data_IF_899415480055
#
_entry.id   IF_899415480055
#
_cell.length_a   1.000
_cell.length_b   1.000
_cell.length_c   1.000
_cell.angle_alpha   90.00
_cell.angle_beta   90.00
_cell.angle_gamma   90.00
#
_symmetry.space_group_name_H-M   'P 1'
#
loop_
_entity.id
_entity.type
_entity.pdbx_description
1 polymer ?
#
# COMPACT_ATOMS: atom_id res chain seq x y z
N UNK A 1 -49.51 -55.38 -69.70
CA UNK A 1 -49.70 -54.03 -70.83
C UNK A 1 -49.07 -52.96 -69.76
N UNK A 2 -48.17 -52.49 -70.41
CA UNK A 2 -47.82 -50.69 -71.23
C UNK A 2 -47.96 -50.21 -69.27
N UNK A 3 -46.98 -49.58 -68.87
CA UNK A 3 -45.94 -48.52 -69.55
C UNK A 3 -46.45 -47.02 -68.38
N UNK A 4 -45.68 -46.48 -68.15
CA UNK A 4 -44.51 -45.75 -68.16
C UNK A 4 -44.14 -44.72 -67.41
N UNK A 5 -43.44 -44.64 -66.84
CA UNK A 5 -42.18 -43.61 -66.58
C UNK A 5 -42.82 -42.27 -66.59
N UNK A 6 -42.10 -41.38 -65.45
CA UNK A 6 -41.71 -40.05 -65.28
C UNK A 6 -41.05 -40.01 -64.05
N UNK A 7 -39.44 -40.06 -64.12
CA UNK A 7 -38.17 -39.49 -63.59
C UNK A 7 -38.51 -38.21 -63.83
N UNK A 8 -38.75 -37.36 -62.88
CA UNK A 8 -38.01 -36.31 -62.04
C UNK A 8 -36.19 -36.09 -61.16
N UNK A 9 -35.45 -34.99 -61.60
CA UNK A 9 -34.07 -35.08 -60.64
C UNK A 9 -35.13 -34.17 -59.40
N UNK A 10 -34.61 -34.41 -58.01
CA UNK A 10 -34.79 -33.89 -57.32
C UNK A 10 -32.59 -33.34 -56.98
N UNK A 11 -32.77 -31.98 -57.82
CA UNK A 11 -31.43 -31.13 -57.33
C UNK A 11 -31.76 -31.03 -55.52
N UNK A 12 -30.73 -31.87 -54.97
CA UNK A 12 -30.60 -31.30 -53.47
C UNK A 12 -29.40 -30.62 -53.82
N UNK A 13 -29.28 -28.92 -53.84
CA UNK A 13 -28.01 -28.61 -53.22
C UNK A 13 -28.22 -28.31 -51.89
N UNK A 14 -26.81 -28.89 -51.91
CA UNK A 14 -26.47 -28.96 -50.27
C UNK A 14 -25.71 -27.46 -50.21
N UNK A 15 -26.04 -26.91 -49.54
CA UNK A 15 -25.27 -25.28 -49.28
C UNK A 15 -24.21 -25.08 -48.30
N UNK A 16 -22.96 -26.03 -48.18
CA UNK A 16 -22.15 -25.99 -47.49
C UNK A 16 -21.62 -25.00 -47.20
N UNK A 17 -22.57 -24.38 -45.85
CA UNK A 17 -21.77 -23.55 -45.45
C UNK A 17 -20.51 -23.33 -45.16
N UNK A 18 -19.67 -22.82 -45.76
CA UNK A 18 -18.58 -22.49 -45.65
C UNK A 18 -17.84 -21.31 -44.54
N UNK A 19 -17.98 -21.81 -43.25
CA UNK A 19 -17.71 -20.91 -42.00
C UNK A 19 -16.22 -20.54 -42.44
N UNK A 20 -16.21 -19.46 -42.47
CA UNK A 20 -14.64 -18.31 -43.01
C UNK A 20 -13.63 -18.50 -41.65
N UNK A 21 -12.37 -19.00 -42.16
CA UNK A 21 -11.49 -19.65 -40.83
C UNK A 21 -11.04 -18.30 -40.43
N UNK A 22 -11.29 -17.15 -40.21
CA UNK A 22 -11.04 -15.71 -39.87
C UNK A 22 -11.53 -15.84 -38.56
N UNK A 23 -12.31 -15.91 -37.96
CA UNK A 23 -13.07 -15.96 -36.65
C UNK A 23 -12.37 -16.75 -35.59
N UNK A 24 -12.00 -17.48 -35.92
CA UNK A 24 -11.14 -18.62 -35.21
C UNK A 24 -10.07 -18.04 -34.56
N UNK A 25 -9.45 -17.49 -35.62
CA UNK A 25 -8.02 -16.97 -35.39
C UNK A 25 -8.02 -16.09 -34.72
N UNK A 26 -9.10 -14.48 -34.78
CA UNK A 26 -9.22 -13.65 -33.47
C UNK A 26 -9.73 -14.02 -32.25
N UNK A 27 -10.41 -14.80 -31.89
CA UNK A 27 -10.60 -15.84 -30.75
C UNK A 27 -9.36 -16.22 -29.79
N UNK A 28 -8.41 -17.05 -30.40
CA UNK A 28 -6.92 -17.31 -29.78
C UNK A 28 -6.30 -16.39 -29.60
N UNK A 29 -5.71 -15.03 -30.65
CA UNK A 29 -5.26 -14.21 -30.13
C UNK A 29 -5.90 -13.00 -29.11
N UNK A 30 -7.24 -13.14 -29.27
CA UNK A 30 -7.29 -11.89 -27.71
C UNK A 30 -7.12 -12.81 -26.21
N UNK A 31 -7.48 -14.52 -26.11
CA UNK A 31 -7.09 -15.13 -25.21
C UNK A 31 -5.57 -15.23 -25.21
N UNK A 32 -4.70 -15.10 -26.14
CA UNK A 32 -3.31 -15.12 -25.82
C UNK A 32 -2.65 -13.92 -25.38
N UNK A 33 -3.33 -12.76 -25.79
CA UNK A 33 -3.40 -11.19 -25.50
C UNK A 33 -3.55 -11.51 -23.63
N UNK A 34 -4.39 -11.62 -23.33
CA UNK A 34 -5.27 -11.81 -21.88
C UNK A 34 -4.40 -12.39 -20.95
N UNK A 35 -3.95 -13.38 -21.47
CA UNK A 35 -2.77 -14.50 -20.53
C UNK A 35 -1.49 -13.89 -20.77
N UNK A 36 -0.88 -13.14 -21.55
CA UNK A 36 0.16 -12.00 -21.45
C UNK A 36 0.06 -10.86 -20.32
N UNK A 37 -1.14 -10.31 -20.77
CA UNK A 37 -1.15 -9.27 -19.80
C UNK A 37 -1.45 -9.67 -18.57
N UNK A 38 -1.90 -10.97 -18.19
CA UNK A 38 -2.23 -11.64 -17.06
C UNK A 38 -0.55 -11.72 -15.92
N UNK A 39 0.03 -12.52 -16.80
CA UNK A 39 1.22 -12.62 -16.68
C UNK A 39 2.00 -11.93 -16.33
N UNK A 40 2.16 -10.83 -16.96
CA UNK A 40 2.72 -9.43 -16.70
C UNK A 40 2.61 -8.72 -15.04
N UNK A 41 0.80 -8.69 -15.36
CA UNK A 41 0.39 -8.07 -14.30
C UNK A 41 0.92 -8.91 -12.80
N UNK A 42 0.77 -10.18 -13.03
CA UNK A 42 1.04 -10.96 -11.90
C UNK A 42 2.80 -10.88 -11.20
N UNK A 43 3.51 -10.71 -12.35
CA UNK A 43 4.85 -10.60 -11.77
C UNK A 43 5.38 -9.19 -11.92
N UNK A 44 4.39 -8.15 -12.03
CA UNK A 44 4.82 -6.56 -11.40
C UNK A 44 3.74 -6.81 -10.01
N UNK A 45 2.78 -7.43 -9.90
CA UNK A 45 2.52 -7.16 -8.65
C UNK A 45 2.92 -6.90 -7.08
N UNK A 46 4.33 -8.29 -6.72
CA UNK A 46 4.92 -7.54 -5.68
C UNK A 46 5.98 -6.58 -5.71
N UNK A 47 6.80 -6.08 -6.99
CA UNK A 47 7.23 -5.00 -7.57
C UNK A 47 6.52 -3.86 -6.82
N UNK A 48 4.71 -3.57 -7.66
CA UNK A 48 3.99 -2.62 -7.08
C UNK A 48 4.05 -1.84 -6.11
N UNK A 49 3.71 -3.44 -5.21
CA UNK A 49 3.08 -2.94 -3.73
C UNK A 49 4.07 -2.88 -3.46
N UNK A 50 5.47 -3.29 -3.13
CA UNK A 50 6.42 -2.57 -1.92
C UNK A 50 6.94 -1.24 -2.80
N UNK A 51 7.00 -0.96 -3.80
CA UNK A 51 7.86 -0.02 -4.72
C UNK A 51 6.89 1.32 -4.74
N UNK A 52 5.17 0.97 -4.55
CA UNK A 52 4.52 2.02 -4.57
C UNK A 52 4.84 2.73 -3.21
N UNK A 53 4.74 1.50 -2.17
CA UNK A 53 4.84 2.05 -0.40
C UNK A 53 6.07 2.57 -0.25
N UNK A 54 7.21 2.05 -0.76
CA UNK A 54 8.52 2.96 -0.91
C UNK A 54 8.31 4.19 -1.42
N UNK A 55 8.38 4.58 -2.38
CA UNK A 55 7.74 5.56 -2.75
C UNK A 55 7.39 6.14 -1.91
N UNK A 56 5.90 6.17 -1.66
CA UNK A 56 4.53 6.96 -1.09
C UNK A 56 5.53 7.64 0.65
N UNK A 57 6.34 6.09 0.88
CA UNK A 57 6.33 6.41 2.51
C UNK A 57 8.03 7.85 2.36
N UNK A 58 8.90 7.19 1.57
CA UNK A 58 10.29 7.84 1.68
C UNK A 58 9.86 9.64 0.80
N UNK A 59 9.28 9.38 -0.03
CA UNK A 59 9.15 10.91 -1.25
C UNK A 59 8.22 11.54 -0.72
N UNK A 60 6.94 11.33 0.09
CA UNK A 60 6.12 12.32 0.55
C UNK A 60 6.61 12.41 1.76
N UNK A 61 7.05 13.80 2.44
CA UNK A 61 7.23 14.24 3.42
C UNK A 61 6.37 14.11 4.69
N UNK A 62 4.65 14.17 4.38
CA UNK A 62 3.79 14.09 5.16
C UNK A 62 3.77 12.57 5.80
N UNK A 63 3.72 11.95 4.49
CA UNK A 63 3.77 10.36 4.71
C UNK A 63 4.75 9.91 5.48
N UNK A 64 6.12 10.21 5.50
CA UNK A 64 7.46 9.76 6.26
C UNK A 64 7.16 10.30 7.80
N UNK A 65 6.90 11.31 7.75
CA UNK A 65 7.00 11.78 8.92
C UNK A 65 5.73 11.43 9.87
N UNK A 66 4.35 10.93 9.61
CA UNK A 66 3.33 10.35 9.81
C UNK A 66 3.69 8.92 10.34
N UNK A 67 5.12 8.11 9.76
CA UNK A 67 5.68 6.53 9.48
C UNK A 67 6.45 7.15 11.19
N UNK A 68 7.17 8.03 11.33
CA UNK A 68 8.71 8.24 12.05
C UNK A 68 8.08 8.55 13.15
N UNK A 69 7.14 9.64 13.31
CA UNK A 69 6.71 10.77 14.07
C UNK A 69 6.30 9.75 15.65
N UNK A 70 5.77 8.72 15.12
CA UNK A 70 5.20 7.69 16.53
C UNK A 70 6.41 6.91 17.03
N UNK A 71 7.62 6.74 16.22
CA UNK A 71 8.47 6.28 17.06
C UNK A 71 9.43 6.87 18.66
N UNK A 72 8.88 8.18 17.95
CA UNK A 72 9.41 9.25 19.52
C UNK A 72 8.55 8.82 20.83
N UNK A 73 7.69 8.34 20.95
CA UNK A 73 6.55 7.97 21.31
C UNK A 73 6.73 6.33 22.22
N UNK A 74 7.45 5.94 21.36
CA UNK A 74 7.46 3.94 21.64
C UNK A 74 8.72 3.85 22.86
N UNK A 75 8.27 3.30 23.80
CA UNK A 75 9.13 3.07 25.22
C UNK A 75 10.46 2.70 24.67
N UNK A 76 10.39 1.78 24.00
CA UNK A 76 12.18 1.08 23.22
C UNK A 76 12.66 1.36 22.55
N UNK A 77 12.12 2.80 21.69
CA UNK A 77 12.82 3.49 21.22
C UNK A 77 13.55 4.28 21.90
N UNK A 78 12.70 4.93 22.74
CA UNK A 78 13.17 6.29 23.96
C UNK A 78 13.74 5.44 24.74
N UNK A 79 13.97 4.51 25.01
CA UNK A 79 15.20 3.91 26.06
C UNK A 79 16.73 3.65 25.26
N UNK A 80 16.15 2.91 23.58
CA UNK A 80 17.49 2.63 23.16
C UNK A 80 18.39 4.16 22.98
N UNK A 81 17.38 4.89 22.78
CA UNK A 81 18.31 6.77 22.18
C UNK A 81 18.88 7.34 23.64
N UNK A 82 17.87 6.72 24.78
CA UNK A 82 18.19 7.15 26.10
C UNK A 82 20.20 6.70 26.48
N UNK A 83 20.14 5.38 26.23
CA UNK A 83 21.21 4.63 26.13
C UNK A 83 22.33 5.06 25.43
N UNK A 84 22.12 5.42 24.16
CA UNK A 84 22.81 5.63 22.95
C UNK A 84 23.64 6.96 23.61
N UNK A 85 22.57 8.44 23.78
CA UNK A 85 22.88 9.41 23.98
C UNK A 85 23.67 9.75 25.59
N UNK A 86 23.27 8.82 26.21
CA UNK A 86 24.11 8.37 27.91
C UNK A 86 25.39 8.45 27.51
N UNK A 87 25.41 7.12 27.15
CA UNK A 87 27.03 6.60 26.40
C UNK A 87 27.80 7.60 25.82
N UNK A 88 27.35 7.99 24.34
CA UNK A 88 28.08 9.46 23.77
C UNK A 88 28.39 10.20 24.84
N UNK A 89 27.62 10.63 25.59
CA UNK A 89 27.94 12.20 26.85
C UNK A 89 29.08 11.72 27.72
N UNK A 90 28.79 10.11 28.38
CA UNK A 90 29.73 9.89 29.30
C UNK A 90 30.68 9.69 28.38
N UNK A 91 31.19 9.53 27.45
CA UNK A 91 32.32 8.93 26.75
C UNK A 91 33.18 10.51 26.77
N UNK A 92 32.29 11.26 26.03
CA UNK A 92 32.58 12.51 25.51
C UNK A 92 33.61 13.28 26.86
N UNK A 93 32.70 13.30 27.64
CA UNK A 93 32.80 14.28 29.38
C UNK A 93 33.88 13.65 29.88
N UNK A 94 34.97 12.23 30.02
CA UNK A 94 35.51 11.94 30.65
C UNK A 94 35.42 12.08 32.64
N UNK A 95 34.17 11.61 33.01
CA UNK A 95 33.54 11.79 34.15
C UNK A 95 34.32 11.47 35.45
N UNK A 96 35.25 10.88 35.03
CA UNK A 96 36.47 10.18 35.92
C UNK A 96 37.42 11.11 36.42
N UNK A 97 37.85 11.80 35.73
CA UNK A 97 38.13 13.18 35.29
C UNK A 97 37.90 14.38 35.93
N UNK A 98 36.30 14.78 35.78
CA UNK A 98 35.60 15.34 36.14
C UNK A 98 35.38 14.89 38.08
N UNK A 99 35.39 14.05 38.06
CA UNK A 99 35.28 13.49 39.90
C UNK A 99 36.55 13.58 40.42
N UNK A 100 37.92 13.15 39.75
CA UNK A 100 39.24 13.68 40.34
C UNK A 100 39.12 15.03 40.85
N UNK A 101 39.41 15.87 39.84
CA UNK A 101 38.87 17.20 39.94
C UNK A 101 38.37 17.97 40.70
N UNK A 102 37.33 17.28 41.07
CA UNK A 102 36.23 18.35 42.06
C UNK A 102 36.41 17.67 43.42
N UNK A 103 37.10 16.33 43.66
CA UNK A 103 38.03 15.82 44.94
C UNK A 103 38.94 16.44 44.97
N UNK A 104 39.87 17.01 44.43
CA UNK A 104 41.48 17.21 44.57
C UNK A 104 41.11 18.76 44.84
N UNK A 105 40.03 19.62 44.52
CA UNK A 105 39.89 21.12 45.04
C UNK A 105 39.53 20.83 46.85
N UNK A 106 39.00 19.51 47.05
CA UNK A 106 38.41 19.47 48.61
C UNK A 106 39.14 18.86 49.27
N UNK A 107 39.88 17.79 48.78
CA UNK A 107 40.40 17.13 49.63
C UNK A 107 41.95 16.80 49.35
N UNK A 108 43.04 17.39 49.76
CA UNK A 108 44.47 17.43 49.12
C UNK A 108 45.17 16.12 49.55
N UNK A 109 44.40 14.80 49.68
CA UNK A 109 44.74 13.71 50.04
C UNK A 109 45.11 12.92 49.01
N UNK A 110 45.55 12.86 47.75
CA UNK A 110 45.71 12.48 46.49
C UNK A 110 44.95 10.83 46.69
N UNK A 111 45.23 9.85 47.36
CA UNK A 111 45.19 9.11 48.08
C UNK A 111 43.63 8.50 47.96
N UNK A 112 43.02 9.38 48.85
CA UNK A 112 41.37 9.50 49.12
C UNK A 112 40.75 10.49 47.76
N UNK A 113 41.17 10.97 47.31
CA UNK A 113 40.67 11.41 45.96
C UNK A 113 40.63 10.18 45.04
N UNK A 114 41.40 9.34 45.08
CA UNK A 114 41.54 8.07 44.06
C UNK A 114 40.19 7.29 44.45
N UNK A 115 40.19 6.85 45.79
CA UNK A 115 39.20 5.87 46.52
C UNK A 115 37.45 7.07 46.16
N UNK A 116 37.64 7.68 45.82
CA UNK A 116 36.29 8.47 46.04
C UNK A 116 35.58 8.72 44.54
N UNK A 117 36.79 8.86 43.75
CA UNK A 117 36.47 9.14 42.36
C UNK A 117 35.42 8.37 42.04
N UNK A 118 35.77 6.58 42.24
CA UNK A 118 34.73 5.63 41.29
C UNK A 118 33.29 6.07 41.65
N UNK A 119 32.77 6.03 43.44
CA UNK A 119 31.63 6.14 43.35
C UNK A 119 30.75 7.71 42.95
N UNK A 120 31.90 8.81 43.06
CA UNK A 120 30.95 10.04 42.73
C UNK A 120 31.33 10.20 41.20
N UNK A 121 31.93 9.68 40.03
CA UNK A 121 31.84 8.78 38.78
C UNK A 121 30.68 8.04 38.41
N UNK A 122 30.25 7.49 39.27
CA UNK A 122 28.87 6.51 39.07
C UNK A 122 27.68 7.34 39.24
N UNK A 123 27.63 8.35 40.50
CA UNK A 123 26.84 9.61 40.48
C UNK A 123 26.44 10.60 39.59
N UNK A 124 27.79 10.94 39.31
CA UNK A 124 27.40 11.77 37.54
C UNK A 124 27.11 11.05 36.64
N UNK A 125 27.27 9.73 36.25
CA UNK A 125 26.65 9.18 35.43
C UNK A 125 25.56 8.59 35.65
N UNK A 126 24.90 8.38 36.94
CA UNK A 126 23.62 8.51 37.11
C UNK A 126 22.84 9.60 36.60
N UNK A 127 23.21 10.99 37.28
CA UNK A 127 23.07 12.17 36.80
C UNK A 127 22.87 12.43 35.62
N UNK A 128 23.18 12.50 34.33
CA UNK A 128 23.15 12.04 33.35
C UNK A 128 22.42 11.75 32.78
N UNK A 129 22.27 9.63 32.78
CA UNK A 129 21.04 9.21 32.42
C UNK A 129 19.83 9.95 32.76
N UNK A 130 20.06 10.09 34.16
CA UNK A 130 18.44 10.55 34.76
C UNK A 130 17.91 11.60 34.06
N UNK A 131 18.93 12.41 33.45
CA UNK A 131 19.01 14.01 32.40
C UNK A 131 18.28 13.61 31.31
N UNK A 132 18.79 12.36 30.58
CA UNK A 132 19.09 12.26 29.18
C UNK A 132 17.53 11.59 29.17
N UNK A 133 17.50 10.38 30.38
CA UNK A 133 15.68 9.88 30.55
C UNK A 133 14.70 10.53 30.67
N UNK A 134 14.81 12.09 31.22
CA UNK A 134 13.97 12.52 31.35
C UNK A 134 13.45 13.51 29.93
N UNK A 135 14.49 13.70 29.32
CA UNK A 135 14.69 14.66 27.72
C UNK A 135 13.88 13.95 27.01
N UNK A 136 14.00 12.44 26.61
CA UNK A 136 13.56 11.54 25.54
C UNK A 136 12.06 11.73 26.03
N UNK A 137 11.76 11.29 27.17
CA UNK A 137 9.77 11.09 27.28
C UNK A 137 9.32 12.63 27.76
N UNK A 138 10.29 13.75 27.04
CA UNK A 138 9.57 14.83 27.34
C UNK A 138 8.92 15.09 25.56
N UNK A 139 7.88 16.62 25.27
CA UNK A 139 7.49 16.85 23.81
C UNK A 139 8.66 17.58 23.51
N UNK A 140 9.56 18.22 23.98
CA UNK A 140 10.75 18.36 23.60
C UNK A 140 11.34 17.63 22.78
N UNK A 141 11.81 16.32 23.32
CA UNK A 141 12.20 15.19 22.11
C UNK A 141 11.50 15.03 21.43
N UNK A 142 10.13 14.84 21.22
CA UNK A 142 9.25 15.06 20.31
C UNK A 142 9.47 15.75 18.93
N UNK A 143 9.32 17.24 19.40
CA UNK A 143 9.72 18.27 18.58
C UNK A 143 10.84 17.54 17.55
N UNK A 144 12.07 17.92 18.39
CA UNK A 144 13.24 17.90 18.22
C UNK A 144 13.41 16.20 16.77
N UNK A 145 12.97 15.26 17.56
CA UNK A 145 12.86 13.90 16.09
C UNK A 145 11.96 14.63 15.37
N UNK A 146 11.06 14.99 15.65
CA UNK A 146 10.28 15.45 13.83
C UNK A 146 11.09 16.16 13.23
N UNK A 147 11.78 17.32 13.93
CA UNK A 147 12.22 18.39 12.97
C UNK A 147 13.76 17.51 12.48
N UNK A 148 14.54 16.78 12.95
CA UNK A 148 15.57 15.87 12.94
C UNK A 148 15.24 15.08 11.54
N UNK A 149 13.71 14.49 11.69
CA UNK A 149 13.95 13.51 10.45
C UNK A 149 13.18 13.97 9.01
N UNK A 150 12.35 15.52 9.44
CA UNK A 150 12.48 16.25 8.08
C UNK A 150 13.40 16.73 7.53
N UNK A 151 14.13 17.59 8.03
CA UNK A 151 15.49 17.79 7.52
C UNK A 151 16.27 16.31 6.97
N UNK A 152 16.77 15.27 7.39
CA UNK A 152 17.02 14.31 7.32
C UNK A 152 16.38 14.01 5.71
N UNK A 153 14.94 13.24 5.79
CA UNK A 153 14.08 13.30 5.20
C UNK A 153 14.06 14.26 3.51
N UNK A 154 14.27 15.37 3.59
CA UNK A 154 14.64 16.54 2.60
C UNK A 154 15.75 16.26 2.07
N UNK A 155 17.05 16.43 2.79
CA UNK A 155 18.52 16.12 2.61
C UNK A 155 18.42 14.92 1.67
N UNK A 156 17.56 13.59 2.04
CA UNK A 156 18.16 12.49 1.36
C UNK A 156 17.63 12.70 0.29
N UNK A 157 15.71 13.26 0.08
CA UNK A 157 15.37 13.52 -1.47
C UNK A 157 16.21 14.41 -2.44
N UNK A 158 16.24 15.01 -1.58
CA UNK A 158 17.25 16.69 -2.51
C UNK A 158 18.86 15.70 -3.05
N UNK A 159 19.56 15.00 -2.40
CA UNK A 159 20.30 14.23 -2.68
C UNK A 159 20.24 13.37 -3.69
N UNK A 160 18.81 11.87 -3.72
CA UNK A 160 18.44 11.49 -5.04
C UNK A 160 18.42 12.36 -6.08
N UNK A 161 17.61 13.37 -5.85
CA UNK A 161 17.18 14.04 -6.74
C UNK A 161 18.15 14.99 -7.91
N UNK A 162 19.04 15.09 -6.89
CA UNK A 162 20.49 15.82 -7.61
C UNK A 162 19.82 17.33 -7.84
N UNK A 163 19.17 17.86 -6.66
CA UNK A 163 19.62 19.03 -5.95
C UNK A 163 20.08 19.32 -4.61
N UNK A 164 21.02 20.45 -5.29
CA UNK A 164 22.08 20.84 -4.27
C UNK A 164 21.42 21.81 -3.31
N UNK A 165 20.04 21.69 -3.31
CA UNK A 165 19.57 23.31 -2.79
C UNK A 165 18.77 22.71 -1.28
N UNK A 166 19.86 22.08 0.06
CA UNK A 166 18.71 21.37 1.13
C UNK A 166 20.11 21.75 1.90
N UNK A 167 20.07 21.04 3.13
CA UNK A 167 20.51 21.13 4.35
C UNK A 167 22.10 20.07 4.35
N UNK A 168 21.73 19.33 3.61
CA UNK A 168 22.45 18.22 2.62
C UNK A 168 23.76 18.97 1.62
N UNK A 169 25.09 19.01 2.32
CA UNK A 169 26.45 19.49 1.60
C UNK A 169 27.59 17.99 1.23
N UNK A 170 27.69 18.83 -0.27
CA UNK A 170 28.56 18.13 -1.08
C UNK A 170 30.09 18.01 -0.32
N UNK A 171 30.80 16.96 0.51
CA UNK A 171 31.73 17.48 0.88
C UNK A 171 32.76 16.36 -0.46
N UNK A 172 33.36 17.01 -1.37
CA UNK A 172 34.05 15.77 -2.29
C UNK A 172 32.93 15.58 -3.13
N UNK A 173 33.18 13.68 -2.98
CA UNK A 173 32.10 12.96 -3.50
C UNK A 173 31.33 12.16 -2.51
N UNK A 174 31.30 12.76 -1.12
CA UNK A 174 30.09 11.99 -0.32
C UNK A 174 29.17 13.01 -0.22
N UNK A 175 27.99 12.63 0.10
CA UNK A 175 26.84 13.29 0.81
C UNK A 175 26.77 13.24 2.20
N UNK A 176 26.91 14.27 2.85
CA UNK A 176 27.37 14.54 4.41
C UNK A 176 26.01 15.24 4.78
N UNK A 177 25.38 15.20 5.53
CA UNK A 177 24.27 15.53 6.48
C UNK A 177 25.05 16.37 7.47
N UNK A 178 24.79 17.80 7.49
CA UNK A 178 25.49 18.89 8.46
C UNK A 178 24.58 18.68 9.67
N UNK A 179 24.68 18.27 11.03
CA UNK A 179 23.57 18.02 11.97
C UNK A 179 24.33 19.24 12.69
N UNK A 180 24.76 20.19 12.91
CA UNK A 180 25.35 20.95 13.92
C UNK A 180 24.40 21.76 14.21
N UNK A 181 23.41 22.34 13.69
CA UNK A 181 21.80 23.26 14.24
C UNK A 181 21.13 22.57 14.67
N UNK A 182 21.25 21.22 14.44
CA UNK A 182 19.74 20.30 15.28
C UNK A 182 20.64 19.61 16.14
N UNK A 183 22.03 19.39 16.28
CA UNK A 183 22.56 19.41 17.92
C UNK A 183 22.65 20.44 18.60
N UNK A 184 23.00 21.78 18.34
CA UNK A 184 22.44 23.16 18.80
C UNK A 184 21.11 23.15 19.29
N UNK A 185 20.27 23.05 18.88
CA UNK A 185 18.47 22.25 19.39
C UNK A 185 18.32 22.05 20.05
N UNK A 186 18.95 20.81 19.99
CA UNK A 186 19.24 19.67 21.32
C UNK A 186 19.42 19.57 22.28
N UNK A 187 20.87 20.63 22.57
CA UNK A 187 21.78 21.41 23.55
C UNK A 187 20.78 22.20 24.27
N UNK A 188 20.22 23.52 23.43
CA UNK A 188 19.26 24.23 23.87
C UNK A 188 17.99 23.26 24.53
N UNK A 189 17.38 22.64 24.14
CA UNK A 189 16.50 21.82 25.23
C UNK A 189 16.66 21.06 25.96
N UNK A 190 18.13 20.44 26.35
CA UNK A 190 18.80 20.10 27.24
C UNK A 190 19.17 20.83 28.33
N UNK A 191 19.28 22.41 27.74
CA UNK A 191 19.93 23.17 29.24
C UNK A 191 18.49 23.42 29.81
N UNK A 192 17.32 23.70 28.92
CA UNK A 192 15.94 24.20 29.09
C UNK A 192 15.36 23.30 30.14
N UNK A 193 15.88 21.97 30.27
CA UNK A 193 15.22 20.70 30.57
C UNK A 193 15.77 20.99 31.92
N UNK A 194 16.75 21.45 32.02
CA UNK A 194 17.86 21.48 33.93
C UNK A 194 18.54 20.84 33.07
N UNK A 195 19.57 20.46 32.04
CA UNK A 195 20.60 19.58 32.15
C UNK A 195 21.63 20.11 31.92
N UNK A 196 21.99 21.70 32.35
CA UNK A 196 22.96 22.76 32.24
C UNK A 196 24.47 22.25 31.83
N UNK A 197 24.70 20.40 32.04
CA UNK A 197 26.06 20.36 31.52
C UNK A 197 26.08 20.05 30.31
N UNK A 198 24.95 19.89 30.07
CA UNK A 198 24.88 20.12 27.99
C UNK A 198 24.94 21.58 27.22
N UNK A 199 24.67 22.58 28.07
CA UNK A 199 26.17 23.46 27.79
C UNK A 199 27.00 24.08 27.61
N UNK A 200 28.32 22.66 28.33
CA UNK A 200 28.99 22.96 28.66
C UNK A 200 30.08 22.10 27.21
N UNK A 201 28.92 21.75 26.39
CA UNK A 201 29.41 20.57 25.42
C UNK A 201 29.59 21.19 24.00
N UNK A 202 31.16 21.19 23.94
CA UNK A 202 31.57 22.49 22.22
C UNK A 202 31.09 21.02 21.10
N UNK A 203 30.15 21.50 20.33
CA UNK A 203 29.83 20.26 18.98
C UNK A 203 30.84 21.00 17.87
N UNK A 204 32.11 20.32 17.83
CA UNK A 204 32.63 20.86 16.96
C UNK A 204 31.79 20.83 15.03
N UNK A 205 31.47 21.64 14.59
CA UNK A 205 31.30 21.90 13.25
C UNK A 205 31.68 20.72 12.49
N UNK A 206 32.97 20.69 12.31
CA UNK A 206 33.63 19.45 11.64
C UNK A 206 33.01 17.81 12.30
N UNK A 207 32.40 17.39 13.20
CA UNK A 207 32.54 16.34 13.71
C UNK A 207 30.98 16.14 13.49
N UNK A 208 30.11 17.11 13.09
CA UNK A 208 28.73 17.25 13.43
C UNK A 208 28.25 16.79 11.96
N UNK A 209 28.66 15.72 11.22
CA UNK A 209 28.84 15.18 9.79
C UNK A 209 28.97 14.14 9.78
N UNK A 210 27.76 13.31 9.01
CA UNK A 210 26.67 12.35 9.44
C UNK A 210 26.83 12.09 7.48
N UNK A 211 28.22 11.23 7.32
CA UNK A 211 28.23 10.18 5.50
C UNK A 211 26.88 9.34 5.72
N UNK A 212 25.80 10.09 4.86
CA UNK A 212 24.83 9.39 4.15
C UNK A 212 24.96 7.70 3.26
N UNK A 213 25.52 8.65 1.97
CA UNK A 213 26.22 7.54 1.13
C UNK A 213 27.96 7.78 0.67
N UNK A 214 28.31 6.98 0.40
CA UNK A 214 29.71 7.13 -0.35
C UNK A 214 29.47 7.76 -1.99
N UNK A 215 30.14 8.16 -2.68
CA UNK A 215 29.93 8.08 -3.94
C UNK A 215 29.21 7.46 -4.98
N UNK A 216 29.82 6.31 -5.34
CA UNK A 216 29.47 5.14 -6.37
C UNK A 216 27.99 4.64 -5.78
N UNK A 217 27.83 4.73 -4.27
CA UNK A 217 26.33 4.18 -4.56
C UNK A 217 25.28 5.00 -4.60
N UNK A 218 25.79 6.50 -4.20
CA UNK A 218 25.07 7.71 -4.54
C UNK A 218 24.69 7.81 -6.06
N UNK A 219 25.48 7.64 -6.89
CA UNK A 219 25.52 8.06 -8.22
C UNK A 219 24.60 6.83 -8.89
N UNK A 220 24.68 5.21 -8.41
CA UNK A 220 23.75 4.42 -8.76
C UNK A 220 22.24 4.93 -8.30
N UNK A 221 22.20 5.25 -6.89
CA UNK A 221 20.76 5.18 -6.43
C UNK A 221 20.13 6.23 -6.94
N UNK A 222 20.86 7.66 -7.39
CA UNK A 222 20.06 8.94 -8.07
C UNK A 222 19.66 8.03 -9.40
N UNK A 223 20.63 7.12 -10.31
CA UNK A 223 19.76 6.37 -11.58
C UNK A 223 18.90 5.75 -11.15
N UNK A 224 18.88 5.48 -10.33
CA UNK A 224 17.57 4.12 -10.30
C UNK A 224 16.26 4.79 -9.56
N UNK A 225 16.70 6.14 -8.58
CA UNK A 225 15.69 7.10 -7.99
C UNK A 225 15.01 7.33 -9.61
N UNK A 226 15.75 8.38 -10.34
CA UNK A 226 15.80 9.36 -11.27
C UNK A 226 14.53 8.38 -12.41
N UNK A 227 14.71 7.02 -12.68
CA UNK A 227 14.14 6.06 -13.50
C UNK A 227 13.30 5.29 -12.82
N UNK A 228 12.83 5.10 -11.69
CA UNK A 228 11.83 4.23 -10.84
C UNK A 228 10.82 4.94 -10.14
N UNK A 229 11.24 6.41 -9.70
CA UNK A 229 10.32 7.86 -9.14
C UNK A 229 8.78 7.81 -10.06
N UNK A 230 9.22 8.48 -11.06
CA UNK A 230 8.02 8.44 -12.04
C UNK A 230 7.09 6.99 -12.52
N UNK A 231 7.97 5.96 -12.42
CA UNK A 231 6.79 4.51 -12.71
C UNK A 231 6.33 4.14 -11.61
N UNK A 232 6.90 4.34 -10.42
CA UNK A 232 6.67 3.74 -8.93
C UNK A 232 5.44 4.67 -8.72
N UNK A 233 5.56 6.04 -8.77
CA UNK A 233 3.99 6.53 -8.59
C UNK A 233 2.69 5.96 -9.22
N UNK A 234 2.73 5.46 -10.55
CA UNK A 234 1.76 5.14 -11.08
C UNK A 234 1.47 3.31 -11.42
N UNK A 235 2.38 2.59 -10.66
CA UNK A 235 2.79 1.21 -11.21
C UNK A 235 1.83 0.79 -10.45
N UNK A 236 1.25 1.02 -9.18
CA UNK A 236 0.29 -0.29 -8.70
C UNK A 236 -1.02 0.22 -9.74
N UNK A 237 -1.48 1.48 -9.48
CA UNK A 237 -2.86 1.72 -11.06
C UNK A 237 -2.49 1.09 -12.44
N UNK A 238 -0.99 0.89 -13.14
CA UNK A 238 -0.67 -0.03 -14.16
C UNK A 238 -1.28 -1.01 -13.65
N UNK A 239 -1.07 -1.93 -12.58
CA UNK A 239 -0.85 -2.96 -12.67
C UNK A 239 -2.54 -3.72 -12.88
N UNK A 240 -2.82 -2.63 -11.78
CA UNK A 240 -4.48 -2.57 -11.60
C UNK A 240 -5.28 -2.83 -13.23
N UNK A 241 -4.92 -1.84 -14.34
CA UNK A 241 -5.25 -1.29 -15.55
C UNK A 241 -4.88 -2.83 -16.35
N UNK A 242 -3.81 -3.34 -16.00
CA UNK A 242 -3.22 -4.26 -16.58
C UNK A 242 -3.85 -5.84 -16.24
N UNK A 243 -4.58 -6.03 -15.04
CA UNK A 243 -5.47 -6.83 -14.59
C UNK A 243 -6.73 -6.76 -15.24
N UNK A 244 -7.56 -5.51 -15.28
CA UNK A 244 -8.56 -5.20 -15.49
C UNK A 244 -8.68 -5.63 -17.38
N UNK A 245 -7.76 -4.91 -17.78
CA UNK A 245 -7.85 -5.39 -19.06
C UNK A 245 -7.51 -7.07 -19.68
N UNK A 246 -6.75 -7.66 -19.31
CA UNK A 246 -6.43 -8.98 -19.13
C UNK A 246 -7.85 -9.35 -18.61
N UNK A 247 -8.68 -9.50 -17.73
CA UNK A 247 -10.08 -9.79 -17.95
C UNK A 247 -11.10 -9.17 -18.81
N UNK A 248 -11.34 -7.86 -19.37
CA UNK A 248 -12.32 -7.54 -20.41
C UNK A 248 -11.32 -7.90 -21.58
N UNK A 249 -10.56 -8.79 -22.16
CA UNK A 249 -9.99 -9.13 -23.21
C UNK A 249 -10.48 -10.80 -23.01
N UNK A 250 -10.07 -11.68 -21.95
CA UNK A 250 -10.43 -12.98 -21.13
C UNK A 250 -12.14 -13.34 -21.96
N UNK A 251 -11.58 -14.51 -22.97
CA UNK A 251 -13.03 -15.24 -23.09
C UNK A 251 -13.65 -16.02 -22.65
N UNK A 252 -13.41 -16.29 -21.39
CA UNK A 252 -14.18 -16.66 -20.03
C UNK A 252 -13.67 -15.93 -18.82
N UNK A 253 -14.38 -14.97 -19.02
CA UNK A 253 -14.19 -13.35 -17.57
C UNK A 253 -14.20 -14.03 -16.42
N UNK A 254 -15.43 -14.93 -16.31
CA UNK A 254 -15.62 -15.05 -14.34
C UNK A 254 -14.39 -15.97 -13.72
N UNK A 255 -13.84 -16.80 -15.23
CA UNK A 255 -12.58 -17.84 -14.02
C UNK A 255 -10.90 -16.74 -14.14
N UNK A 256 -11.20 -15.97 -15.08
CA UNK A 256 -10.25 -14.87 -15.43
C UNK A 256 -10.24 -13.91 -13.94
N UNK A 257 -11.24 -13.76 -13.80
CA UNK A 257 -11.46 -12.67 -12.66
C UNK A 257 -11.55 -13.30 -11.12
N UNK A 258 -11.47 -14.77 -11.22
CA UNK A 258 -10.89 -15.50 -10.09
C UNK A 258 -9.29 -15.97 -10.18
N UNK A 259 -8.77 -16.03 -11.09
CA UNK A 259 -7.91 -15.99 -11.50
C UNK A 259 -6.57 -14.93 -10.89
N UNK A 260 -7.16 -13.51 -10.84
CA UNK A 260 -6.95 -12.41 -10.62
C UNK A 260 -6.97 -12.56 -9.29
N UNK A 261 -8.07 -12.53 -8.48
CA UNK A 261 -8.14 -12.35 -7.08
C UNK A 261 -7.31 -13.52 -6.00
N UNK A 262 -7.19 -14.88 -7.09
CA UNK A 262 -6.56 -15.91 -5.96
C UNK A 262 -4.42 -15.17 -6.33
N UNK A 263 -4.21 -14.93 -7.53
CA UNK A 263 -2.51 -14.33 -7.45
C UNK A 263 -2.98 -13.30 -6.54
N UNK A 264 -3.64 -12.53 -6.54
CA UNK A 264 -3.61 -11.14 -5.41
C UNK A 264 -3.45 -11.61 -4.10
N UNK A 265 -4.29 -12.77 -4.05
CA UNK A 265 -4.53 -13.33 -2.50
C UNK A 265 -2.76 -14.09 -2.03
N UNK A 266 -2.47 -14.82 -3.48
CA UNK A 266 -1.33 -15.51 -3.41
C UNK A 266 0.16 -14.67 -3.25
N UNK A 267 -0.20 -13.53 -3.30
CA UNK A 267 1.53 -12.59 -3.30
C UNK A 267 0.74 -11.92 -2.13
N UNK A 268 -0.17 -11.60 -1.77
CA UNK A 268 -0.27 -10.84 -0.19
C UNK A 268 -0.07 -11.80 1.01
N UNK A 269 -0.07 -13.20 0.55
CA UNK A 269 0.26 -14.33 1.52
C UNK A 269 1.77 -14.62 1.35
N UNK A 270 1.94 -14.37 0.43
CA UNK A 270 3.76 -14.46 0.52
C UNK A 270 4.29 -13.18 0.68
N UNK A 271 3.83 -12.37 0.62
CA UNK A 271 4.19 -10.37 1.25
C UNK A 271 4.54 -10.50 2.82
N UNK A 272 2.91 -10.75 3.28
CA UNK A 272 2.43 -11.38 4.87
C UNK A 272 3.77 -12.39 5.20
N UNK A 273 3.97 -13.38 4.47
CA UNK A 273 5.12 -13.79 5.47
C UNK A 273 6.67 -13.70 4.86
N UNK A 274 6.86 -13.06 3.91
CA UNK A 274 8.14 -12.60 3.53
C UNK A 274 8.64 -11.23 4.47
N UNK A 275 7.50 -10.40 5.00
CA UNK A 275 8.21 -9.46 5.87
C UNK A 275 8.45 -9.82 7.38
N UNK A 276 7.34 -11.17 7.73
CA UNK A 276 7.80 -11.44 9.08
C UNK A 276 9.64 -12.35 8.99
N UNK A 277 9.35 -13.00 7.90
CA UNK A 277 11.24 -13.46 7.77
C UNK A 277 11.98 -12.27 7.99
N UNK A 278 11.78 -11.20 7.19
CA UNK A 278 12.75 -9.82 7.15
C UNK A 278 12.40 -9.04 8.58
N UNK A 279 11.63 -9.78 9.15
CA UNK A 279 11.45 -9.06 10.62
C UNK A 279 13.03 -9.43 11.30
N UNK A 280 12.61 -10.80 11.41
CA UNK A 280 13.75 -12.09 12.06
C UNK A 280 14.83 -11.55 11.54
N UNK A 281 14.84 -12.04 10.17
CA UNK A 281 16.66 -11.42 9.97
C UNK A 281 16.78 -9.97 10.51
N UNK A 282 15.94 -8.89 10.17
CA UNK A 282 16.24 -7.28 10.92
C UNK A 282 16.71 -7.35 12.72
N UNK A 283 15.66 -8.02 13.21
CA UNK A 283 15.96 -8.06 14.44
C UNK A 283 17.26 -8.77 14.98
N UNK A 284 17.52 -9.75 14.32
CA UNK A 284 19.03 -10.82 14.24
C UNK A 284 20.04 -10.18 14.10
N UNK A 285 20.17 -8.70 13.24
CA UNK A 285 21.50 -8.16 12.59
C UNK A 285 21.73 -6.91 13.74
N UNK A 286 20.38 -6.72 15.02
CA UNK A 286 21.00 -5.47 15.96
C UNK A 286 21.05 -7.12 17.25
N UNK A 287 21.56 -7.74 16.86
CA UNK A 287 21.58 -8.98 18.36
C UNK A 287 23.05 -8.32 19.16
N UNK A 288 22.66 -8.33 20.11
CA UNK A 288 24.52 -7.24 21.11
C UNK A 288 24.42 -6.13 20.83
N UNK A 289 23.09 -5.09 20.58
CA UNK A 289 23.55 -4.09 19.96
C UNK A 289 22.43 -3.11 21.29
N UNK A 290 23.23 -1.80 21.48
CA UNK A 290 21.71 -0.90 22.03
C UNK A 290 20.67 -0.59 21.77
N UNK A 291 20.25 -1.03 20.57
CA UNK A 291 19.02 -1.39 19.56
C UNK A 291 18.20 -2.67 19.75
N UNK A 292 18.71 -3.48 20.14
CA UNK A 292 18.23 -4.38 20.45
C UNK A 292 16.87 -4.81 20.75
N UNK A 293 16.33 -4.08 21.15
CA UNK A 293 15.05 -4.19 21.98
C UNK A 293 13.98 -3.30 20.97
N UNK A 294 14.99 -2.37 20.36
CA UNK A 294 13.80 -1.05 19.84
C UNK A 294 13.67 -1.45 18.57
N UNK A 295 14.78 -2.29 18.23
CA UNK A 295 14.47 -3.47 16.45
C UNK A 295 13.35 -3.77 16.02
N UNK A 296 12.75 -4.30 16.75
CA UNK A 296 10.62 -4.90 16.51
C UNK A 296 10.61 -3.78 16.32
N UNK A 297 10.22 -2.91 17.33
CA UNK A 297 9.19 -1.26 17.29
C UNK A 297 9.53 -0.63 16.12
N UNK A 298 10.87 -0.19 15.58
CA UNK A 298 11.36 0.01 14.58
C UNK A 298 10.91 -0.55 13.42
N UNK A 299 11.20 -1.78 12.86
CA UNK A 299 10.31 -2.38 11.98
C UNK A 299 9.41 -2.51 11.76
N UNK A 300 8.15 -2.87 12.90
CA UNK A 300 6.77 -2.43 12.61
C UNK A 300 6.82 -1.18 12.22
N UNK A 301 6.47 -0.11 12.44
CA UNK A 301 6.27 1.49 12.72
C UNK A 301 6.74 1.78 11.32
N UNK A 302 8.21 1.67 10.73
CA UNK A 302 8.62 1.80 9.54
C UNK A 302 7.80 1.00 8.60
N UNK A 303 7.38 0.10 8.60
CA UNK A 303 6.52 -0.95 7.65
C UNK A 303 4.92 -0.88 7.85
N UNK A 304 4.30 0.06 9.16
CA UNK A 304 3.41 0.20 9.19
C UNK A 304 1.99 0.25 7.95
N UNK A 305 2.51 0.59 6.97
CA UNK A 305 1.84 1.26 6.20
C UNK A 305 1.80 0.06 4.75
N UNK A 306 2.80 -0.53 4.88
CA UNK A 306 3.19 -1.75 3.85
C UNK A 306 2.26 -2.67 4.33
N UNK A 307 2.51 -2.97 5.86
CA UNK A 307 1.72 -4.32 6.47
C UNK A 307 0.02 -3.92 6.06
N UNK A 308 -0.11 -2.61 6.66
CA UNK A 308 -2.03 -2.22 6.19
C UNK A 308 -2.11 -2.34 4.64
N UNK A 309 -1.31 -1.85 3.86
CA UNK A 309 -1.39 -2.24 2.55
C UNK A 309 -1.46 -4.16 2.25
N UNK A 310 -1.32 -4.80 2.31
CA UNK A 310 -0.71 -6.24 2.47
C UNK A 310 -2.22 -7.16 2.55
N UNK A 311 -2.27 -6.30 4.46
CA UNK A 311 -3.46 -6.75 4.65
C UNK A 311 -5.24 -6.35 3.71
N UNK A 312 -4.98 -5.45 3.39
CA UNK A 312 -6.17 -4.91 2.45
C UNK A 312 -6.00 -5.46 0.77
N UNK A 313 -5.16 -6.09 0.36
CA UNK A 313 -5.35 -6.92 -0.62
C UNK A 313 -5.58 -8.20 -0.30
N UNK A 314 -4.89 -8.86 0.63
CA UNK A 314 -5.72 -9.89 1.06
C UNK A 314 -7.30 -9.99 0.81
N UNK A 315 -7.65 -8.87 1.83
CA UNK A 315 -8.98 -8.97 1.14
C UNK A 315 -9.59 -8.50 0.17
N UNK A 316 -9.07 -7.35 -0.90
CA UNK A 316 -9.25 -7.12 -1.83
C UNK A 316 -9.41 -8.69 -3.18
N UNK A 317 -8.31 -9.23 -2.66
CA UNK A 317 -8.23 -10.20 -3.41
C UNK A 317 -9.24 -11.13 -2.95
N UNK A 318 -9.62 -12.02 -1.65
CA UNK A 318 -11.31 -12.44 -1.87
C UNK A 318 -12.35 -12.16 -1.82
N UNK A 319 -12.26 -10.70 -1.80
CA UNK A 319 -13.63 -9.85 -2.80
C UNK A 319 -13.57 -10.15 -4.31
N UNK A 320 -12.33 -10.07 -4.85
CA UNK A 320 -12.40 -10.10 -6.39
C UNK A 320 -12.57 -11.89 -6.55
N UNK A 321 -12.20 -12.45 -5.77
CA UNK A 321 -12.62 -13.97 -5.99
C UNK A 321 -14.29 -14.20 -5.68
N UNK A 322 -14.81 -14.11 -4.78
CA UNK A 322 -16.50 -13.83 -4.74
C UNK A 322 -16.96 -13.58 -5.95
N UNK A 323 -16.56 -12.03 -6.46
CA UNK A 323 -17.49 -11.29 -7.54
C UNK A 323 -17.08 -12.36 -8.57
N UNK A 324 -16.11 -12.72 -9.04
CA UNK A 324 -15.39 -13.62 -10.10
C UNK A 324 -16.09 -14.54 -9.74
N UNK A 325 -16.60 -15.55 -8.99
CA UNK A 325 -17.29 -16.76 -8.68
C UNK A 325 -19.04 -16.37 -9.13
N UNK A 326 -19.35 -15.28 -7.88
CA UNK A 326 -20.87 -14.78 -7.99
C UNK A 326 -21.51 -14.71 -9.61
N UNK A 327 -19.94 -13.87 -10.49
CA UNK A 327 -20.60 -13.89 -11.91
C UNK A 327 -20.00 -15.04 -12.71
N UNK A 328 -19.53 -15.96 -12.08
CA UNK A 328 -19.49 -17.34 -13.17
C UNK A 328 -21.36 -18.12 -13.50
N UNK A 329 -20.97 -19.27 -13.91
CA UNK A 329 -21.74 -20.09 -14.44
C UNK A 329 -21.59 -21.44 -13.80
N UNK A 330 -21.57 -21.70 -12.57
CA UNK A 330 -21.69 -22.30 -11.49
C UNK A 330 -23.16 -22.61 -10.97
N UNK A 331 -23.18 -24.20 -10.73
CA UNK A 331 -25.01 -24.20 -10.13
C UNK A 331 -24.81 -23.58 -8.86
N UNK A 332 -24.20 -23.17 -8.01
CA UNK A 332 -24.31 -22.36 -7.27
C UNK A 332 -24.56 -21.17 -7.18
N UNK A 333 -23.74 -20.55 -8.00
CA UNK A 333 -23.90 -19.22 -8.28
C UNK A 333 -24.79 -18.71 -9.06
N UNK A 334 -25.53 -19.71 -10.00
CA UNK A 334 -26.58 -19.18 -10.57
C UNK A 334 -27.61 -19.47 -9.72
N UNK A 335 -27.81 -20.48 -9.21
CA UNK A 335 -29.36 -20.75 -7.59
C UNK A 335 -28.79 -19.33 -7.20
N UNK A 336 -28.04 -18.97 -6.14
CA UNK A 336 -27.84 -17.68 -5.77
C UNK A 336 -28.43 -16.54 -6.34
N UNK A 337 -27.84 -16.29 -7.42
CA UNK A 337 -28.53 -15.22 -8.61
C UNK A 337 -29.79 -15.25 -8.28
N UNK A 338 -30.27 -16.57 -8.99
CA UNK A 338 -31.92 -16.77 -8.86
C UNK A 338 -32.63 -16.18 -7.74
N UNK A 339 -32.69 -16.68 -6.64
CA UNK A 339 -32.74 -16.10 -5.47
C UNK A 339 -32.71 -14.72 -4.92
N UNK A 340 -31.61 -14.05 -5.43
CA UNK A 340 -31.44 -12.80 -5.17
C UNK A 340 -32.39 -11.56 -5.99
N UNK A 341 -32.25 -12.33 -7.48
CA UNK A 341 -32.89 -11.54 -8.65
C UNK A 341 -34.38 -11.98 -8.03
N UNK A 342 -35.24 -12.94 -7.64
CA UNK A 342 -36.97 -12.88 -7.78
C UNK A 342 -36.86 -11.99 -6.47
N UNK A 343 -35.74 -11.97 -5.10
CA UNK A 343 -36.21 -10.80 -3.91
C UNK A 343 -35.98 -9.45 -5.14
N UNK A 344 -35.28 -9.24 -5.74
CA UNK A 344 -34.91 -7.42 -6.35
C UNK A 344 -35.69 -7.52 -7.80
N UNK A 345 -36.15 -8.19 -8.01
CA UNK A 345 -37.66 -8.32 -9.01
C UNK A 345 -38.75 -7.74 -8.62
N UNK A 346 -39.36 -8.33 -7.29
CA UNK A 346 -40.50 -7.66 -6.68
C UNK A 346 -40.33 -6.27 -5.93
N UNK A 347 -38.80 -6.09 -5.50
CA UNK A 347 -38.97 -4.25 -5.48
C UNK A 347 -38.83 -3.52 -6.54
N UNK A 348 -38.56 -4.26 -7.21
CA UNK A 348 -37.97 -3.28 -9.13
C UNK A 348 -40.03 -3.09 -9.66
N UNK A 349 -41.00 -4.23 -9.68
CA UNK A 349 -42.17 -3.87 -9.67
C UNK A 349 -43.26 -3.23 -9.17
N UNK A 350 -42.09 -2.40 -7.94
CA UNK A 350 -42.77 -1.89 -7.28
C UNK A 350 -42.46 -0.32 -7.97
N UNK A 351 -41.26 -0.07 -8.37
CA UNK A 351 -40.94 1.38 -8.86
C UNK A 351 -42.09 1.96 -9.34
N UNK A 352 -42.26 3.18 -9.99
CA UNK A 352 -42.75 4.02 -10.68
C UNK A 352 -42.59 3.65 -12.66
N UNK A 353 -43.37 3.47 -12.99
CA UNK A 353 -43.05 3.47 -15.16
C UNK A 353 -41.92 4.27 -15.40
N UNK A 354 -42.16 5.59 -14.77
CA UNK A 354 -41.01 6.94 -15.24
C UNK A 354 -39.48 6.30 -15.39
N UNK A 355 -39.33 5.24 -14.41
CA UNK A 355 -38.06 4.37 -14.31
C UNK A 355 -37.69 3.59 -15.26
N UNK A 356 -38.40 3.28 -15.78
CA UNK A 356 -38.13 2.24 -17.16
C UNK A 356 -37.53 3.00 -18.43
N UNK A 357 -37.47 4.01 -18.06
CA UNK A 357 -36.46 4.61 -19.52
C UNK A 357 -35.12 4.60 -18.80
N UNK A 358 -34.92 4.19 -17.88
CA UNK A 358 -33.32 4.39 -17.59
C UNK A 358 -33.36 2.68 -18.06
N UNK A 359 -34.14 2.09 -17.08
CA UNK A 359 -34.24 0.26 -16.98
C UNK A 359 -33.75 -0.50 -18.38
N UNK A 360 -34.95 -0.21 -19.30
CA UNK A 360 -34.19 -0.62 -20.55
C UNK A 360 -33.37 -0.88 -20.79
N UNK A 361 -31.82 0.67 -21.13
CA UNK A 361 -30.65 0.23 -21.99
C UNK A 361 -29.73 -0.33 -20.92
N UNK A 362 -30.20 -0.15 -19.24
CA UNK A 362 -29.48 -1.35 -18.29
C UNK A 362 -29.54 -2.54 -18.92
N UNK A 363 -30.85 -3.07 -19.30
CA UNK A 363 -31.41 -4.20 -19.33
C UNK A 363 -30.63 -4.62 -20.90
N UNK A 364 -30.48 -4.45 -21.69
CA UNK A 364 -30.08 -4.66 -22.90
C UNK A 364 -28.32 -4.91 -22.89
N UNK A 365 -27.91 -3.81 -22.10
CA UNK A 365 -26.30 -3.51 -22.05
C UNK A 365 -26.00 -4.22 -20.40
N UNK A 366 -26.71 -5.43 -19.78
CA UNK A 366 -26.22 -5.74 -18.31
C UNK A 366 -24.87 -6.40 -18.71
N UNK A 367 -24.86 -7.07 -19.27
CA UNK A 367 -23.02 -7.92 -19.15
C UNK A 367 -22.03 -6.35 -19.41
N UNK A 368 -22.55 -5.88 -19.98
CA UNK A 368 -21.01 -4.55 -20.18
C UNK A 368 -21.22 -3.87 -19.15
N UNK A 369 -22.57 -3.38 -18.50
CA UNK A 369 -22.79 -2.50 -17.19
C UNK A 369 -22.22 -3.23 -16.16
N UNK A 370 -22.33 -4.57 -15.51
CA UNK A 370 -21.61 -5.15 -14.75
C UNK A 370 -20.03 -5.67 -14.60
N UNK A 371 -19.56 -5.36 -16.03
CA UNK A 371 -18.36 -5.74 -15.88
C UNK A 371 -17.56 -4.57 -16.03
N UNK A 372 -18.36 -3.41 -16.60
CA UNK A 372 -17.78 -2.03 -16.70
C UNK A 372 -17.87 -1.68 -15.09
N UNK A 373 -18.82 -1.57 -14.34
CA UNK A 373 -18.74 -0.98 -12.90
C UNK A 373 -17.59 -2.34 -12.00
N UNK A 374 -17.63 -3.24 -12.51
CA UNK A 374 -16.00 -3.97 -12.01
C UNK A 374 -14.78 -3.64 -12.15
N UNK A 375 -14.82 -2.79 -13.50
CA UNK A 375 -13.67 -2.53 -13.95
C UNK A 375 -13.38 -0.99 -13.37
N UNK A 376 -14.32 -0.35 -13.16
CA UNK A 376 -14.11 1.19 -12.55
C UNK A 376 -14.16 0.86 -10.74
N UNK A 377 -14.67 -0.18 -10.65
CA UNK A 377 -14.05 -0.49 -8.82
C UNK A 377 -12.92 -0.85 -9.05
N UNK A 378 -12.56 -1.92 -9.37
CA UNK A 378 -10.86 -2.23 -9.73
C UNK A 378 -9.72 -0.54 -9.64
N UNK A 379 -10.06 -0.09 -10.23
CA UNK A 379 -9.36 1.11 -10.70
C UNK A 379 -9.56 1.72 -9.49
N UNK A 380 -10.80 2.26 -9.11
CA UNK A 380 -11.23 3.21 -8.26
C UNK A 380 -10.12 3.08 -6.47
N UNK A 381 -10.00 1.48 -6.32
CA UNK A 381 -9.45 1.29 -5.40
C UNK A 381 -8.08 1.50 -5.42
N UNK A 382 -7.50 1.48 -6.38
CA UNK A 382 -6.46 2.02 -6.37
C UNK A 382 -5.88 3.21 -6.65
N UNK A 383 -6.90 3.86 -7.26
CA UNK A 383 -6.50 5.52 -7.66
C UNK A 383 -6.51 6.36 -6.82
N UNK A 384 -7.54 5.95 -5.58
CA UNK A 384 -7.60 7.12 -4.70
C UNK A 384 -6.80 7.00 -3.38
N UNK A 385 -5.44 6.41 -3.20
CA UNK A 385 -4.68 5.94 -2.38
C UNK A 385 -3.80 5.02 -1.88
N UNK A 386 -3.58 4.80 -0.64
CA UNK A 386 -3.38 3.22 -0.24
C UNK A 386 -4.57 2.31 0.04
N UNK A 387 -4.21 1.08 -0.29
CA UNK A 387 -5.12 -0.13 0.01
C UNK A 387 -5.39 -0.27 1.34
N UNK A 388 -6.43 0.21 1.97
CA UNK A 388 -6.74 -0.04 3.70
C UNK A 388 -7.92 -1.11 3.48
N UNK A 389 -7.89 -1.83 4.68
CA UNK A 389 -9.10 -2.62 4.81
C UNK A 389 -10.02 -1.68 4.93
N UNK A 390 -10.72 -0.69 5.74
CA UNK A 390 -11.69 0.44 5.70
C UNK A 390 -12.07 0.45 4.62
N UNK A 391 -11.06 0.81 3.33
CA UNK A 391 -11.00 1.50 1.92
C UNK A 391 -11.64 0.80 0.73
N UNK A 392 -11.21 -0.95 0.82
CA UNK A 392 -11.49 -1.96 0.67
C UNK A 392 -13.22 -2.35 0.75
N UNK A 393 -13.36 -1.92 1.75
CA UNK A 393 -14.85 -2.33 2.29
C UNK A 393 -15.88 -1.12 1.65
N UNK A 394 -15.29 -0.10 2.26
CA UNK A 394 -16.06 1.06 1.72
C UNK A 394 -16.49 0.78 0.23
N UNK A 395 -15.07 0.65 -0.34
CA UNK A 395 -15.89 0.55 -2.27
C UNK A 395 -16.42 -0.38 -2.48
N UNK A 396 -16.18 -1.57 -1.97
CA UNK A 396 -16.92 -2.79 -2.54
C UNK A 396 -18.35 -2.44 -1.53
N UNK A 397 -18.71 -2.30 -0.69
CA UNK A 397 -20.05 -1.84 -0.74
C UNK A 397 -20.70 -0.42 -1.52
N UNK A 398 -20.05 0.40 -2.02
CA UNK A 398 -20.40 0.90 -2.60
C UNK A 398 -21.02 0.13 -4.26
N UNK A 399 -19.74 -0.77 -4.70
CA UNK A 399 -19.68 -1.68 -5.74
C UNK A 399 -21.06 -2.64 -5.57
N UNK A 400 -21.27 -2.93 -4.65
CA UNK A 400 -22.67 -4.12 -4.17
C UNK A 400 -23.99 -2.84 -4.17
N UNK A 401 -23.62 -1.96 -3.88
CA UNK A 401 -24.71 -0.79 -3.68
C UNK A 401 -25.76 -0.10 -4.70
N UNK A 402 -24.29 -0.13 -5.54
CA UNK A 402 -24.86 0.14 -7.21
C UNK A 402 -25.19 -0.99 -7.89
N UNK A 403 -24.48 -1.97 -8.18
CA UNK A 403 -25.19 -3.31 -9.29
C UNK A 403 -26.53 -3.34 -8.59
N UNK A 404 -27.12 -3.70 -6.74
CA UNK A 404 -27.98 -3.80 -6.08
C UNK A 404 -29.07 -2.76 -7.05
N UNK A 405 -28.32 -1.64 -6.93
CA UNK A 405 -29.79 -0.56 -7.40
C UNK A 405 -29.82 -0.80 -8.93
N UNK A 406 -28.47 -1.04 -9.90
CA UNK A 406 -28.65 -1.40 -10.82
C UNK A 406 -29.30 -2.43 -11.54
N UNK A 407 -29.56 -2.97 -10.84
CA UNK A 407 -30.42 -4.28 -10.99
C UNK A 407 -32.03 -4.43 -10.83
N UNK A 408 -32.24 -3.31 -9.55
CA UNK A 408 -33.72 -3.22 -9.52
C UNK A 408 -33.91 -2.45 -10.30
N UNK A 409 -33.83 -1.70 -10.80
CA UNK A 409 -33.85 -0.85 -11.79
C UNK A 409 -34.16 -1.26 -13.44
N UNK A 410 -33.05 -2.68 -13.79
CA UNK A 410 -33.52 -3.19 -14.70
C UNK A 410 -35.09 -4.02 -14.70
N UNK A 411 -35.84 -4.16 -13.29
CA UNK A 411 -36.83 -4.37 -13.28
C UNK A 411 -38.43 -3.80 -13.06
N UNK A 412 -37.90 -2.19 -13.46
CA UNK A 412 -38.83 -1.17 -13.65
C UNK A 412 -39.63 -1.96 -14.70
N UNK A 413 -41.25 -1.86 -14.12
CA UNK A 413 -42.68 -2.30 -15.26
C UNK A 413 -42.33 -1.05 -16.55
N UNK A 414 -42.38 -1.59 -17.28
CA UNK A 414 -42.53 -1.38 -19.12
C UNK A 414 -44.09 -1.04 -18.89
N UNK A 415 -44.40 0.32 -19.55
CA UNK A 415 -45.77 0.61 -19.96
C UNK A 415 -46.18 0.43 -21.42
N UNK A 416 -45.03 -0.24 -21.91
CA UNK A 416 -45.45 -0.92 -23.50
C UNK A 416 -45.42 -2.30 -23.94
N UNK A 417 -46.33 -3.19 -22.55
CA UNK A 417 -47.21 -4.46 -22.82
C UNK A 417 -48.18 -4.05 -23.48
N UNK A 418 -48.80 -4.58 -24.86
CA UNK A 418 -50.06 -4.19 -25.29
C UNK A 418 -50.73 -5.23 -24.20
N UNK A 419 -51.78 -4.81 -23.71
CA UNK A 419 -53.16 -5.75 -22.67
C UNK A 419 -53.29 -6.50 -24.10
N UNK A 420 -53.13 -8.07 -23.97
CA UNK A 420 -53.68 -8.85 -24.71
C UNK A 420 -54.92 -8.78 -24.18
N UNK A 421 -55.95 -8.09 -25.06
CA UNK A 421 -57.07 -8.33 -24.90
C UNK A 421 -57.71 -9.73 -25.62
N UNK A 422 -58.14 -11.08 -24.73
CA UNK A 422 -58.89 -11.50 -25.15
C UNK A 422 -60.19 -11.44 -26.31
N UNK A 423 -59.92 -11.24 -27.41
CA UNK A 423 -60.50 -10.85 -28.35
C UNK A 423 -61.76 -12.04 -28.40
N UNK A 424 -62.73 -11.00 -28.33
CA UNK A 424 -64.10 -11.32 -28.72
C UNK A 424 -64.62 -12.15 -29.78
N UNK A 425 -64.42 -13.01 -30.24
CA UNK A 425 -64.35 -14.25 -30.66
C UNK A 425 -65.45 -15.30 -30.89
N UNK A 426 -66.57 -14.66 -30.40
CA UNK A 426 -67.66 -15.54 -30.08
C UNK A 426 -69.16 -14.94 -29.91
N UNK A 427 -69.38 -15.28 -31.21
CA UNK A 427 -70.87 -14.29 -31.35
C UNK A 427 -70.98 -14.08 -32.61
N UNK A 428 -71.02 -15.05 -33.93
CA UNK A 428 -71.49 -15.30 -35.04
C UNK A 428 -71.73 -16.46 -35.55
N UNK A 429 -72.47 -17.26 -34.98
CA UNK A 429 -72.97 -18.81 -35.12
C UNK A 429 -74.10 -18.92 -34.37
N UNK A 430 -75.43 -17.93 -35.10
CA UNK A 430 -76.54 -18.84 -35.12
C UNK A 430 -77.29 -17.45 -35.77
N UNK A 431 -77.53 -17.28 -36.94
CA UNK A 431 -79.11 -17.47 -37.54
C UNK A 431 -78.41 -17.64 -38.99
#
# INVERSE_FOLDING_TARGET
MLAAMATGPTNGASATYVQSPVTRKRWRARSYVSLALFIVATLLTPIAVIGHWGHQTIANPEQYISTVAPLAEDPEIQQAVADVVSEAIIEQIDTRNLASGLLGAVIPNERLSDLLAGPIKVGIDGLIRGGVDRFVTSSAFQEAWVKINEAAQRGFIAALSGDPSGPVQFEGDDLVLNISSLLQEVQTALVDEGIDIAGSVTIPDSDAQVVLLDSPALAQARAIYGLASPILSVILLLTAALFTLSVLLATRRARTTVAVGITVMAWSLALNYGLGVAEDSFVDAFQDTLFEQAATAFYNQLLVYLLLAVQGLLLLGAVIIILGWFCGNTRAAVSVRGSIDSGLAEVGQRLPTSLATIGRPLREYAPFVRWGLLAIWLIAVFAFGAVTLERTLGWTALLVGVLTLAQILMYAPDDAAPEHRPSEARNLTNQ
#
